data_IF_222043999723
#
_entry.id   IF_222043999723
#
_cell.length_a   1.000
_cell.length_b   1.000
_cell.length_c   1.000
_cell.angle_alpha   90.00
_cell.angle_beta   90.00
_cell.angle_gamma   90.00
#
_symmetry.space_group_name_H-M   'P 1'
#
loop_
_entity.id
_entity.type
_entity.pdbx_description
1 polymer ?
#
# COMPACT_ATOMS: atom_id res chain seq x y z
N UNK A 1 12.08 0.24 19.40
CA UNK A 1 11.21 -0.07 18.61
C UNK A 1 10.07 0.39 18.21
N UNK A 2 9.68 1.12 17.34
CA UNK A 2 8.56 2.48 17.34
C UNK A 2 7.59 1.76 17.82
N UNK A 3 6.85 0.98 17.29
CA UNK A 3 5.41 0.21 17.56
C UNK A 3 5.16 -0.20 19.45
N UNK A 4 6.11 -0.38 19.63
CA UNK A 4 6.79 -1.58 21.08
C UNK A 4 6.94 0.11 22.02
N UNK A 5 7.70 0.78 21.93
CA UNK A 5 8.59 2.14 22.61
C UNK A 5 8.40 2.90 21.64
N UNK A 6 7.79 3.84 21.46
CA UNK A 6 7.96 4.62 20.63
C UNK A 6 8.53 5.83 21.35
N UNK A 7 9.48 6.68 20.84
CA UNK A 7 10.78 7.53 21.39
C UNK A 7 9.85 9.11 21.70
N UNK A 8 9.15 9.70 21.07
CA UNK A 8 8.84 11.24 21.16
C UNK A 8 7.23 11.19 21.87
N UNK A 9 7.81 11.99 22.58
CA UNK A 9 6.74 12.61 23.69
C UNK A 9 6.36 13.84 23.97
N UNK A 10 5.22 14.27 24.29
CA UNK A 10 5.52 15.60 24.62
C UNK A 10 5.33 16.01 26.59
N UNK A 11 6.44 16.14 26.72
CA UNK A 11 6.41 16.25 28.05
C UNK A 11 5.51 17.09 28.95
N UNK A 12 4.81 17.74 28.84
CA UNK A 12 3.30 18.35 29.20
C UNK A 12 2.46 17.32 29.16
N UNK A 13 2.26 16.56 28.53
CA UNK A 13 0.53 15.67 27.85
C UNK A 13 0.77 14.05 28.23
N UNK A 14 2.29 13.79 28.39
CA UNK A 14 2.23 12.48 28.26
C UNK A 14 1.93 11.94 26.96
N UNK A 15 1.39 12.49 25.95
CA UNK A 15 0.88 12.25 24.76
C UNK A 15 2.57 11.79 23.72
N UNK A 16 1.79 11.45 22.31
CA UNK A 16 2.67 11.27 21.43
C UNK A 16 2.97 12.69 21.29
N UNK A 17 4.35 13.46 20.76
CA UNK A 17 4.73 14.07 20.26
C UNK A 17 4.27 14.41 18.71
N UNK A 18 4.07 15.35 18.19
CA UNK A 18 3.74 15.51 17.62
C UNK A 18 3.68 16.96 16.08
N UNK A 19 4.11 16.16 14.78
CA UNK A 19 4.86 16.88 13.68
C UNK A 19 4.24 17.43 12.59
N UNK A 20 4.54 18.31 12.19
CA UNK A 20 4.07 19.22 11.14
C UNK A 20 4.67 18.28 9.75
N UNK A 21 5.53 17.02 9.41
CA UNK A 21 5.73 16.44 8.49
C UNK A 21 6.12 15.29 9.23
N UNK A 22 5.67 13.61 8.63
CA UNK A 22 6.01 12.49 9.16
C UNK A 22 6.26 11.90 8.34
N UNK A 23 7.49 11.31 7.81
CA UNK A 23 8.46 10.82 6.79
C UNK A 23 8.89 8.80 7.41
N UNK A 24 8.33 8.07 6.36
CA UNK A 24 8.97 7.02 7.08
C UNK A 24 8.96 6.04 5.95
N UNK A 25 10.76 5.13 5.67
CA UNK A 25 9.97 3.48 4.83
C UNK A 25 10.07 2.43 6.11
N UNK A 26 9.03 1.89 5.98
CA UNK A 26 8.41 1.23 6.92
C UNK A 26 9.29 -0.43 6.96
N UNK A 27 9.40 -1.37 7.42
CA UNK A 27 9.53 -2.61 7.36
C UNK A 27 8.23 -3.21 6.67
N UNK A 28 8.44 -3.62 5.99
CA UNK A 28 7.53 -4.28 4.89
C UNK A 28 6.56 -5.49 5.76
N UNK A 29 5.16 -5.39 5.77
CA UNK A 29 4.57 -6.71 6.32
C UNK A 29 5.06 -7.19 8.21
N UNK A 30 5.47 -6.45 8.78
CA UNK A 30 6.25 -6.56 9.96
C UNK A 30 5.32 -7.66 10.49
N UNK A 31 5.77 -8.73 10.91
CA UNK A 31 5.52 -9.97 11.78
C UNK A 31 5.76 -9.63 13.14
N UNK A 32 4.58 -10.27 14.07
CA UNK A 32 4.77 -10.13 15.41
C UNK A 32 5.19 -9.12 15.74
N UNK A 33 4.52 -7.49 15.58
CA UNK A 33 5.03 -6.31 15.97
C UNK A 33 5.22 -5.89 16.76
N UNK A 34 3.99 -6.15 17.86
CA UNK A 34 3.78 -5.92 19.22
C UNK A 34 2.06 -5.90 19.61
N UNK A 35 1.61 -6.71 19.11
CA UNK A 35 -0.02 -6.15 18.74
C UNK A 35 -0.66 -6.09 20.26
N UNK A 36 0.14 -7.15 21.30
CA UNK A 36 -0.60 -7.51 22.54
C UNK A 36 -0.51 -5.81 23.59
N UNK A 37 0.70 -5.23 22.97
CA UNK A 37 1.17 -3.98 23.51
C UNK A 37 -0.29 -3.05 23.33
N UNK A 38 -0.48 -2.98 22.07
CA UNK A 38 -1.69 -2.06 21.37
C UNK A 38 -3.20 -2.53 21.85
N UNK A 39 -3.22 -3.57 22.56
CA UNK A 39 -4.98 -3.86 22.96
C UNK A 39 -5.18 -3.02 24.08
N UNK A 40 -4.17 -1.99 24.53
CA UNK A 40 -4.22 -0.92 25.96
C UNK A 40 -3.38 -0.29 25.94
N UNK A 41 -3.31 0.09 24.33
CA UNK A 41 -2.77 1.71 23.89
C UNK A 41 -2.65 2.68 24.89
N UNK A 42 -2.02 3.23 25.29
CA UNK A 42 -1.92 4.17 26.18
C UNK A 42 -1.95 5.86 25.24
N UNK A 43 -1.20 5.44 24.00
CA UNK A 43 -1.53 6.90 23.30
C UNK A 43 -2.57 7.33 22.12
N UNK A 44 -3.78 5.67 22.67
CA UNK A 44 -5.02 5.50 21.48
C UNK A 44 -4.48 5.69 20.25
N UNK A 45 -3.24 5.15 19.65
CA UNK A 45 -3.31 4.70 18.25
C UNK A 45 -4.03 3.74 17.49
N UNK A 46 -4.33 2.83 18.23
CA UNK A 46 -5.55 1.61 17.44
C UNK A 46 -6.61 2.60 16.97
N UNK A 47 -6.71 3.62 16.71
CA UNK A 47 -8.51 4.63 16.61
C UNK A 47 -9.21 4.47 15.28
N UNK A 48 -8.42 3.30 14.77
CA UNK A 48 -8.87 3.09 13.31
C UNK A 48 -9.50 0.96 13.28
N UNK A 49 -9.13 0.69 14.40
CA UNK A 49 -8.79 -1.23 14.58
C UNK A 49 -7.29 -1.48 14.90
N UNK A 50 -7.38 -2.54 15.25
CA UNK A 50 -5.98 -3.15 15.74
C UNK A 50 -5.46 -3.82 14.63
N UNK A 51 -4.79 -3.62 13.99
CA UNK A 51 -4.30 -4.59 12.70
C UNK A 51 -3.82 -6.21 13.45
N UNK A 52 -4.22 -7.39 12.57
CA UNK A 52 -3.38 -9.05 12.99
C UNK A 52 -1.53 -8.48 12.90
N UNK A 53 -1.19 -9.59 14.10
CA UNK A 53 -0.45 -10.12 13.96
C UNK A 53 0.75 -10.33 12.80
N UNK A 54 0.18 -10.87 11.58
CA UNK A 54 0.91 -11.50 10.59
C UNK A 54 1.13 -9.57 9.41
N UNK A 55 0.87 -8.68 9.76
CA UNK A 55 1.08 -7.21 9.25
C UNK A 55 1.22 -6.10 9.99
N UNK A 56 2.15 -5.07 10.40
CA UNK A 56 2.05 -4.30 11.25
C UNK A 56 1.91 -2.98 11.00
N UNK A 57 1.79 -3.09 8.51
CA UNK A 57 1.66 -2.03 8.11
C UNK A 57 0.74 -1.31 8.60
N UNK A 58 -0.75 -1.38 8.85
CA UNK A 58 -1.52 -0.32 9.36
C UNK A 58 -1.34 0.08 10.83
N UNK A 59 -0.42 -0.45 11.81
CA UNK A 59 0.22 0.04 13.13
C UNK A 59 1.08 0.93 12.58
N UNK A 60 1.88 1.06 11.71
CA UNK A 60 3.12 2.00 11.45
C UNK A 60 2.26 3.27 10.77
N UNK A 61 0.91 3.32 9.94
CA UNK A 61 0.13 4.14 9.10
C UNK A 61 -0.75 4.69 10.54
N UNK A 62 -0.87 3.90 11.49
CA UNK A 62 -2.24 4.72 12.69
C UNK A 62 -0.81 5.39 13.81
N UNK A 63 0.22 4.74 14.01
CA UNK A 63 1.26 5.15 14.93
C UNK A 63 1.19 7.14 14.22
N UNK A 64 1.81 6.83 12.46
CA UNK A 64 2.27 7.86 12.53
C UNK A 64 1.36 8.91 12.15
N UNK A 65 -0.29 8.55 11.49
CA UNK A 65 -0.99 9.42 11.82
C UNK A 65 -1.35 10.04 13.26
N UNK A 66 -1.45 9.72 14.15
CA UNK A 66 -1.04 10.02 15.91
C UNK A 66 -0.27 11.12 15.84
N UNK A 67 1.09 10.82 15.36
CA UNK A 67 1.94 11.88 15.35
C UNK A 67 1.84 12.73 14.31
N UNK A 68 0.85 12.98 13.57
CA UNK A 68 0.80 14.66 12.68
C UNK A 68 0.36 15.33 13.75
N UNK A 69 0.58 16.51 13.69
CA UNK A 69 0.16 18.27 13.96
C UNK A 69 -0.91 17.86 13.75
N UNK A 70 -2.41 18.62 14.45
CA UNK A 70 -3.53 18.80 14.67
C UNK A 70 -3.69 19.72 13.56
N UNK A 71 -4.48 19.58 12.62
CA UNK A 71 -5.03 20.90 11.19
C UNK A 71 -4.18 20.59 10.09
N UNK A 72 -2.45 21.00 10.37
CA UNK A 72 -1.51 21.62 9.50
C UNK A 72 -0.86 19.99 9.13
N UNK A 73 -0.22 18.70 10.15
CA UNK A 73 0.29 17.66 9.49
C UNK A 73 -0.10 16.75 8.31
N UNK A 74 1.27 16.81 7.50
CA UNK A 74 0.99 15.95 6.71
C UNK A 74 2.35 15.17 6.88
N UNK A 75 1.83 13.32 5.92
CA UNK A 75 2.94 12.15 6.09
C UNK A 75 2.90 11.62 4.48
N UNK A 76 3.92 11.22 4.39
CA UNK A 76 3.97 10.40 3.47
C UNK A 76 5.11 8.68 4.03
N UNK A 77 4.37 7.69 3.45
CA UNK A 77 5.26 6.74 4.40
C UNK A 77 4.81 5.62 2.91
N UNK A 78 6.83 4.96 2.82
CA UNK A 78 6.59 3.80 1.73
C UNK A 78 5.43 2.54 2.26
N UNK A 79 5.15 1.88 1.76
CA UNK A 79 4.05 0.12 2.17
C UNK A 79 4.44 -0.34 0.73
N UNK A 80 4.50 -1.69 1.41
CA UNK A 80 4.08 -2.63 0.00
C UNK A 80 2.71 -2.48 -0.19
N UNK A 81 2.45 -2.52 -1.46
CA UNK A 81 0.89 -2.58 -2.52
C UNK A 81 -0.14 -3.37 -1.90
N UNK A 82 0.18 -4.58 -1.01
CA UNK A 82 -0.59 -5.09 -0.49
C UNK A 82 -1.18 -4.46 0.87
N UNK A 83 -0.95 -3.30 0.99
CA UNK A 83 -1.70 -2.41 2.13
C UNK A 83 -2.76 -1.76 1.46
N UNK A 84 -2.43 -1.63 -0.04
CA UNK A 84 -3.68 -0.73 -0.70
C UNK A 84 -5.01 -1.74 -0.86
N UNK A 85 -4.87 -3.23 -1.14
CA UNK A 85 -5.92 -3.58 -1.07
C UNK A 85 -6.28 -5.29 -0.49
N UNK A 86 -5.62 -5.14 0.49
CA UNK A 86 -5.79 -6.35 1.69
C UNK A 86 -7.21 -6.32 2.38
N UNK A 87 -7.50 -7.35 2.91
CA UNK A 87 -9.13 -7.30 2.96
C UNK A 87 -8.84 -7.16 4.92
N UNK A 88 -10.31 -8.07 5.40
CA UNK A 88 -10.56 -7.99 6.50
C UNK A 88 -10.28 -6.82 7.37
N UNK A 89 -9.25 -6.89 8.56
CA UNK A 89 -9.22 -5.96 9.52
C UNK A 89 -8.36 -4.95 8.79
N UNK A 90 -7.37 -4.94 8.15
CA UNK A 90 -7.01 -3.88 7.77
C UNK A 90 -7.61 -3.05 6.50
N UNK A 91 -8.97 -3.59 5.70
CA UNK A 91 -9.53 -3.54 5.00
C UNK A 91 -10.24 -2.56 5.73
N UNK A 92 -10.70 -2.87 6.81
CA UNK A 92 -11.64 -1.90 7.52
C UNK A 92 -10.84 -0.46 8.40
N UNK A 93 -9.57 -0.46 9.20
CA UNK A 93 -9.21 0.29 9.09
C UNK A 93 -8.85 1.18 7.35
N UNK A 94 -7.99 0.69 6.76
CA UNK A 94 -8.21 1.70 5.37
C UNK A 94 -9.59 2.41 5.02
N UNK A 95 -10.90 1.77 4.64
CA UNK A 95 -12.14 2.17 4.89
C UNK A 95 -12.26 3.25 6.09
N UNK A 96 -11.67 3.35 7.01
CA UNK A 96 -11.53 4.25 8.39
C UNK A 96 -10.72 5.59 7.96
N UNK A 97 -9.69 5.61 7.49
CA UNK A 97 -8.75 6.20 7.27
C UNK A 97 -9.35 7.24 5.89
N UNK A 98 -10.14 6.62 5.31
CA UNK A 98 -10.81 7.48 3.70
C UNK A 98 -12.10 7.68 4.36
N UNK A 99 -12.72 7.29 5.23
CA UNK A 99 -14.04 8.35 5.71
C UNK A 99 -13.67 9.41 6.15
N UNK A 100 -12.38 9.17 7.41
CA UNK A 100 -11.94 10.16 7.87
C UNK A 100 -11.23 11.14 7.04
N UNK A 101 -11.12 10.96 5.75
CA UNK A 101 -10.61 12.15 4.98
C UNK A 101 -9.13 12.05 4.44
N UNK A 102 -8.31 11.41 5.35
CA UNK A 102 -7.04 11.22 5.73
C UNK A 102 -6.25 11.35 4.47
N UNK A 103 -6.31 9.86 3.69
CA UNK A 103 -5.34 9.76 2.32
C UNK A 103 -6.14 10.72 1.37
N UNK A 104 -4.20 11.26 1.02
CA UNK A 104 -4.31 12.09 -0.08
C UNK A 104 -3.98 11.86 -1.14
N UNK A 105 -3.47 10.66 -1.51
CA UNK A 105 -2.75 10.18 -2.93
C UNK A 105 -2.27 9.20 -2.44
N UNK A 106 -2.41 8.02 -3.34
CA UNK A 106 -1.64 6.30 -3.50
C UNK A 106 -0.49 6.49 -4.47
N UNK A 107 0.29 6.62 -4.60
CA UNK A 107 1.30 6.42 -5.56
C UNK A 107 2.34 4.85 -5.84
N UNK A 108 1.71 4.52 -6.82
CA UNK A 108 2.62 2.90 -7.24
C UNK A 108 3.73 3.03 -7.71
N UNK A 109 5.00 2.39 -7.42
CA UNK A 109 6.00 2.48 -7.74
C UNK A 109 6.44 1.46 -8.47
N UNK A 110 7.25 1.27 -9.38
CA UNK A 110 8.14 0.30 -10.31
C UNK A 110 8.50 -0.59 -9.29
N UNK A 111 8.61 -2.01 -9.51
CA UNK A 111 8.44 -3.35 -8.97
C UNK A 111 10.47 -3.35 -9.18
N UNK A 112 10.69 -3.97 -7.94
CA UNK A 112 12.43 -4.64 -7.88
C UNK A 112 13.43 -3.21 -7.24
N UNK A 113 12.73 -2.33 -6.74
CA UNK A 113 13.22 -1.04 -6.46
C UNK A 113 13.99 -0.76 -5.31
N UNK A 114 13.32 -1.74 -4.28
CA UNK A 114 14.02 -1.93 -3.27
C UNK A 114 14.64 -3.47 -2.80
N UNK A 115 16.25 -2.70 -2.26
CA UNK A 115 17.06 -4.62 -2.05
C UNK A 115 16.62 -5.34 -1.30
N UNK A 116 16.26 -6.59 -1.53
CA UNK A 116 16.07 -8.21 -1.13
C UNK A 116 14.35 -8.16 -1.51
N UNK A 117 13.36 -7.48 -1.87
CA UNK A 117 12.16 -7.86 -2.72
C UNK A 117 12.13 -7.40 -3.74
N UNK A 118 11.80 -8.28 -4.76
CA UNK A 118 10.64 -8.17 -6.04
C UNK A 118 9.93 -6.98 -5.85
N UNK A 119 9.02 -6.83 -5.27
CA UNK A 119 7.56 -6.62 -4.64
C UNK A 119 7.56 -5.32 -4.48
N UNK A 120 6.37 -4.60 -5.43
CA UNK A 120 6.45 -3.28 -5.98
C UNK A 120 5.46 -2.63 -4.85
N UNK A 121 6.10 -1.50 -3.91
CA UNK A 121 5.97 -0.77 -3.11
C UNK A 121 4.63 0.09 -3.86
N UNK A 122 4.27 0.94 -2.42
CA UNK A 122 3.58 1.99 -2.95
C UNK A 122 3.95 3.77 -2.18
N UNK A 123 3.40 4.65 -2.06
CA UNK A 123 3.82 5.54 -1.41
C UNK A 123 2.26 6.18 -1.21
N UNK A 124 1.96 6.05 0.02
CA UNK A 124 0.89 6.57 0.65
C UNK A 124 1.45 8.16 1.23
N UNK A 125 0.55 9.30 0.77
CA UNK A 125 0.48 10.73 1.42
C UNK A 125 -1.04 10.84 2.37
N UNK A 126 -0.71 11.20 3.12
CA UNK A 126 -2.10 11.66 4.27
C UNK A 126 -2.10 13.13 4.85
N UNK A 127 -2.57 13.48 5.01
CA UNK A 127 -3.10 15.10 5.27
C UNK A 127 -4.21 15.40 6.73
N UNK A 128 -3.86 16.08 7.77
CA UNK A 128 -4.81 16.19 8.60
C UNK A 128 -6.21 16.40 8.16
N UNK A 129 -5.72 17.39 7.40
CA UNK A 129 -6.61 18.45 6.64
C UNK A 129 -6.02 18.75 5.65
N UNK A 130 -7.51 18.23 4.01
CA UNK A 130 -7.01 18.50 2.72
C UNK A 130 -7.83 20.24 2.30
N UNK A 131 -7.14 20.31 1.50
CA UNK A 131 -7.21 21.66 0.67
C UNK A 131 -9.04 21.22 0.17
N UNK A 132 -9.74 22.53 0.28
CA UNK A 132 -11.04 22.22 -0.09
C UNK A 132 -11.24 21.68 -1.52
N UNK A 133 -10.51 21.68 -2.49
CA UNK A 133 -10.37 21.24 -4.06
C UNK A 133 -10.33 20.02 -3.95
N UNK A 134 -9.25 19.57 -2.69
CA UNK A 134 -9.09 17.54 -2.71
C UNK A 134 -9.82 17.19 -1.90
N UNK A 135 -10.89 17.75 -0.97
CA UNK A 135 -11.57 16.98 0.19
C UNK A 135 -13.08 16.23 -0.75
N UNK A 136 -12.75 15.08 -0.06
CA UNK A 136 -13.03 13.33 -0.25
C UNK A 136 -13.20 12.95 -1.95
N UNK A 137 -11.63 13.37 -2.09
CA UNK A 137 -10.95 12.82 -3.07
C UNK A 137 -9.26 12.12 -3.13
N UNK A 138 -8.96 11.11 -3.32
CA UNK A 138 -7.46 10.56 -3.39
C UNK A 138 -6.98 10.78 -4.93
N UNK A 139 -5.89 11.04 -4.99
CA UNK A 139 -5.28 10.91 -6.43
C UNK A 139 -4.69 9.89 -6.86
N UNK A 140 -4.98 9.23 -7.14
CA UNK A 140 -4.34 7.49 -7.56
C UNK A 140 -3.42 7.53 -8.73
N UNK A 141 -1.91 6.98 -8.33
CA UNK A 141 -0.94 7.20 -9.39
C UNK A 141 -0.62 6.16 -10.25
N UNK A 142 -0.35 6.00 -11.22
CA UNK A 142 0.63 4.93 -11.24
C UNK A 142 1.87 5.30 -12.26
N UNK A 143 2.80 5.01 -11.45
CA UNK A 143 4.02 5.32 -11.71
C UNK A 143 5.27 4.09 -11.92
N UNK A 144 4.67 2.78 -11.90
CA UNK A 144 5.05 1.45 -11.99
C UNK A 144 6.42 1.25 -13.45
N UNK A 145 5.97 2.36 -14.71
CA UNK A 145 6.91 2.00 -15.77
C UNK A 145 8.11 2.90 -15.53
N UNK A 146 8.10 4.27 -14.42
CA UNK A 146 9.05 5.44 -14.41
C UNK A 146 9.96 4.40 -13.45
N UNK A 147 11.38 4.01 -14.27
CA UNK A 147 11.89 3.44 -13.46
C UNK A 147 13.81 2.92 -14.46
N UNK A 148 14.65 3.41 -14.09
CA UNK A 148 15.52 2.35 -15.13
C UNK A 148 16.16 1.12 -14.26
N UNK A 149 15.57 -0.15 -15.63
CA UNK A 149 15.61 -1.27 -15.42
C UNK A 149 17.41 -1.80 -15.15
N UNK A 150 17.73 -1.88 -14.06
CA UNK A 150 19.20 -2.32 -13.86
C UNK A 150 19.41 -4.17 -13.65
N UNK A 151 20.44 -4.56 -13.39
CA UNK A 151 20.88 -6.24 -13.26
C UNK A 151 20.08 -6.61 -12.01
N UNK A 152 20.57 -6.24 -10.95
CA UNK A 152 19.91 -6.18 -9.79
C UNK A 152 18.66 -5.64 -9.23
N UNK A 153 18.48 -4.60 -9.65
CA UNK A 153 17.47 -4.05 -8.95
C UNK A 153 16.97 -2.75 -9.57
N UNK A 154 15.70 -2.21 -10.52
CA UNK A 154 15.74 -1.20 -10.68
C UNK A 154 15.89 -0.08 -10.04
N UNK A 155 15.79 1.60 -10.60
CA UNK A 155 16.24 2.29 -10.38
C UNK A 155 15.23 3.31 -10.27
N UNK A 156 14.87 4.78 -9.26
CA UNK A 156 14.25 5.81 -9.82
C UNK A 156 15.14 7.11 -9.84
N UNK A 157 15.36 7.27 -11.08
CA UNK A 157 16.07 8.15 -10.94
C UNK A 157 15.50 9.58 -10.74
N UNK A 158 16.20 10.56 -10.30
CA UNK A 158 15.40 12.01 -10.38
C UNK A 158 14.69 12.72 -11.33
N UNK A 159 14.71 12.40 -12.49
CA UNK A 159 13.72 12.86 -13.84
C UNK A 159 12.50 12.04 -13.30
N UNK A 160 12.55 10.98 -13.14
CA UNK A 160 11.03 10.03 -12.38
C UNK A 160 10.95 10.36 -11.66
N UNK A 161 11.35 11.13 -10.65
CA UNK A 161 10.54 11.68 -9.19
C UNK A 161 10.31 12.85 -9.57
N UNK A 162 10.68 13.81 -10.25
CA UNK A 162 10.03 15.06 -10.66
C UNK A 162 8.52 14.79 -11.47
N UNK A 163 8.70 14.25 -12.39
CA UNK A 163 7.61 13.66 -13.37
C UNK A 163 6.67 13.09 -11.95
N UNK A 164 7.00 12.46 -11.21
CA UNK A 164 5.75 12.16 -9.74
C UNK A 164 5.18 13.73 -9.48
N UNK A 165 6.52 14.22 -9.05
CA UNK A 165 5.99 14.75 -7.62
C UNK A 165 5.16 16.26 -8.62
N UNK A 166 5.31 16.44 -10.18
CA UNK A 166 4.41 17.16 -11.25
C UNK A 166 2.93 16.72 -10.93
N UNK A 167 2.43 15.47 -10.86
CA UNK A 167 1.59 14.66 -10.75
C UNK A 167 0.43 14.85 -9.72
N UNK A 168 1.23 14.57 -9.00
CA UNK A 168 0.70 14.71 -7.52
C UNK A 168 0.55 16.30 -6.86
N UNK A 169 1.52 17.07 -7.40
CA UNK A 169 1.03 18.82 -7.57
C UNK A 169 0.12 19.46 -8.21
N UNK A 170 0.08 18.64 -9.47
CA UNK A 170 -1.47 18.94 -10.48
C UNK A 170 -2.48 18.73 -9.66
N UNK A 171 -2.44 17.64 -8.83
CA UNK A 171 -3.44 17.19 -8.54
C UNK A 171 -4.77 16.66 -9.36
N UNK A 172 -4.67 15.88 -10.75
CA UNK A 172 -5.28 16.48 -12.12
C UNK A 172 -5.45 14.86 -12.68
N UNK A 173 -6.07 14.21 -13.71
CA UNK A 173 -6.11 13.03 -14.42
C UNK A 173 -5.13 13.04 -15.50
N UNK A 174 -4.05 11.87 -15.48
CA UNK A 174 -3.48 11.94 -16.32
C UNK A 174 -3.24 10.59 -17.20
N UNK A 175 -3.63 10.48 -18.55
CA UNK A 175 -4.24 9.58 -19.45
C UNK A 175 -3.06 8.29 -18.77
N UNK A 176 -3.39 7.13 -18.38
CA UNK A 176 -2.91 6.11 -18.00
C UNK A 176 -1.63 6.26 -17.28
N UNK A 177 -1.85 7.32 -16.24
CA UNK A 177 -0.64 7.47 -15.12
C UNK A 177 -1.64 7.76 -13.90
N UNK A 178 -2.30 8.73 -13.70
CA UNK A 178 -2.94 9.82 -12.42
C UNK A 178 -4.45 10.10 -12.83
N UNK A 179 -5.46 9.40 -11.85
CA UNK A 179 -6.68 9.42 -11.45
C UNK A 179 -7.21 10.44 -10.62
N UNK A 180 -7.81 11.14 -10.41
CA UNK A 180 -8.47 11.95 -9.29
C UNK A 180 -9.60 10.98 -9.02
N UNK A 181 -10.22 10.38 -7.66
CA UNK A 181 -10.97 8.91 -7.45
C UNK A 181 -11.63 10.01 -6.42
N UNK A 182 -13.10 10.23 -6.65
CA UNK A 182 -14.02 10.18 -5.21
C UNK A 182 -14.17 9.31 -4.43
N UNK A 183 -14.42 9.55 -3.23
CA UNK A 183 -14.67 8.77 -2.02
C UNK A 183 -16.12 7.71 -2.49
N UNK A 184 -16.71 7.89 -3.13
CA UNK A 184 -18.22 7.48 -3.62
C UNK A 184 -17.47 6.42 -4.28
N UNK A 185 -16.48 6.32 -5.67
CA UNK A 185 -16.19 5.72 -6.61
C UNK A 185 -15.74 4.53 -5.84
N UNK A 186 -14.81 4.83 -4.54
CA UNK A 186 -13.81 4.01 -3.78
C UNK A 186 -14.63 3.04 -2.75
N UNK A 187 -15.88 3.66 -2.54
CA UNK A 187 -16.81 2.98 -1.79
C UNK A 187 -17.28 1.77 -2.31
N UNK A 188 -17.52 2.30 -4.41
CA UNK A 188 -18.40 1.27 -5.00
C UNK A 188 -17.15 0.18 -5.38
N UNK A 189 -16.18 0.41 -5.04
CA UNK A 189 -15.50 -0.73 -5.19
C UNK A 189 -14.76 -1.28 -3.94
N UNK A 190 -15.71 -1.58 -2.84
CA UNK A 190 -15.63 -1.68 -1.63
C UNK A 190 -14.21 -1.44 -0.78
N UNK A 191 -14.05 -0.17 -0.97
CA UNK A 191 -13.17 0.52 -0.49
C UNK A 191 -11.65 -0.09 -0.61
N UNK A 192 -11.62 -0.41 -1.77
CA UNK A 192 -9.99 -0.78 -2.52
C UNK A 192 -9.06 0.25 -2.75
N UNK A 193 -7.71 0.63 -2.58
CA UNK A 193 -7.16 1.30 -2.99
C UNK A 193 -6.29 0.66 -4.28
N UNK A 194 -6.45 -0.26 -4.79
CA UNK A 194 -5.76 -1.63 -5.94
C UNK A 194 -5.65 -0.35 -7.17
N UNK A 195 -4.59 -0.28 -7.59
CA UNK A 195 -4.44 0.98 -8.75
C UNK A 195 -5.28 0.74 -9.84
N UNK A 196 -5.04 -0.49 -10.34
CA UNK A 196 -5.52 -1.30 -11.42
C UNK A 196 -6.98 -0.66 -11.90
N UNK A 197 -7.94 -0.91 -10.79
CA UNK A 197 -9.14 0.07 -10.38
C UNK A 197 -9.43 1.14 -11.26
N UNK A 198 -8.43 2.14 -10.91
CA UNK A 198 -8.91 3.38 -11.33
C UNK A 198 -7.71 4.01 -12.58
N UNK A 199 -6.36 3.18 -12.26
CA UNK A 199 -5.57 3.63 -13.44
C UNK A 199 -5.31 2.44 -14.45
N UNK A 200 -6.23 2.86 -16.00
CA UNK A 200 -5.68 1.49 -16.65
C UNK A 200 -4.77 1.44 -17.64
N UNK A 201 -4.16 0.78 -17.51
CA UNK A 201 -2.61 0.60 -18.79
C UNK A 201 -3.38 1.04 -19.89
N UNK A 202 -2.31 2.00 -20.41
CA UNK A 202 -2.69 2.37 -22.00
C UNK A 202 -3.72 1.33 -22.94
N UNK A 203 -4.39 1.54 -23.41
CA UNK A 203 -5.05 0.50 -24.67
C UNK A 203 -4.17 0.34 -25.49
N UNK A 204 -3.72 -0.77 -25.73
CA UNK A 204 -3.08 -1.41 -26.57
C UNK A 204 -1.54 -1.87 -26.53
N UNK A 205 -1.55 -1.60 -24.45
CA UNK A 205 -0.33 -2.57 -24.34
C UNK A 205 -1.49 -4.39 -24.69
N UNK A 206 -0.57 -5.27 -24.73
CA UNK A 206 -0.55 -6.75 -25.09
C UNK A 206 -1.81 -7.20 -24.05
N UNK A 207 -2.34 -6.94 -23.91
CA UNK A 207 -3.94 -7.67 -23.20
C UNK A 207 -4.66 -8.80 -24.24
N UNK A 208 -4.03 -9.95 -23.95
CA UNK A 208 -3.87 -11.00 -25.38
C UNK A 208 -5.87 -10.69 -25.21
N UNK A 209 -6.20 -11.25 -26.56
CA UNK A 209 -7.91 -11.32 -26.24
C UNK A 209 -8.55 -12.63 -25.32
N UNK A 210 -9.78 -12.00 -24.66
CA UNK A 210 -10.10 -12.94 -23.89
C UNK A 210 -10.14 -14.29 -24.04
N UNK A 211 -10.20 -15.05 -25.58
CA UNK A 211 -10.27 -16.58 -25.74
C UNK A 211 -8.28 -16.79 -25.55
N UNK A 212 -7.42 -16.09 -26.10
CA UNK A 212 -6.25 -16.13 -25.68
C UNK A 212 -5.76 -16.47 -24.36
N UNK A 213 -6.07 -15.05 -23.64
CA UNK A 213 -6.20 -15.30 -22.36
C UNK A 213 -6.95 -16.62 -21.20
N UNK A 214 -7.33 -17.13 -21.62
CA UNK A 214 -8.67 -18.38 -21.37
C UNK A 214 -7.81 -19.46 -21.46
N UNK A 215 -7.38 -19.66 -22.93
CA UNK A 215 -6.22 -20.59 -23.28
C UNK A 215 -4.94 -20.59 -22.22
N UNK A 216 -4.25 -19.67 -22.37
CA UNK A 216 -3.32 -19.47 -21.92
C UNK A 216 -3.19 -20.09 -20.03
N UNK A 217 -4.41 -19.58 -19.72
CA UNK A 217 -4.95 -19.65 -18.11
C UNK A 217 -4.61 -21.34 -18.42
N UNK A 218 -5.79 -22.09 -19.37
CA UNK A 218 -5.76 -23.44 -19.16
C UNK A 218 -4.79 -24.14 -19.06
N UNK A 219 -3.81 -23.92 -20.10
CA UNK A 219 -2.28 -24.21 -20.00
C UNK A 219 -1.47 -24.43 -19.10
N UNK A 220 -1.64 -22.91 -18.13
CA UNK A 220 -1.16 -22.84 -16.97
C UNK A 220 -1.43 -23.85 -15.93
N UNK A 221 -3.10 -24.00 -15.85
CA UNK A 221 -3.55 -24.93 -15.22
C UNK A 221 -3.50 -26.27 -15.29
N UNK A 222 -3.17 -26.73 -16.22
CA UNK A 222 -2.52 -28.31 -16.66
C UNK A 222 -1.06 -28.76 -15.73
N UNK A 223 -0.47 -27.22 -16.44
CA UNK A 223 0.43 -27.34 -15.70
C UNK A 223 1.01 -27.51 -14.46
N UNK A 224 -0.08 -26.75 -13.48
CA UNK A 224 -0.39 -26.77 -12.18
C UNK A 224 -0.44 -28.48 -11.99
N UNK A 225 -1.21 -28.85 -12.38
CA UNK A 225 -1.92 -30.68 -12.09
C UNK A 225 -0.98 -31.07 -12.69
N UNK A 226 0.00 -31.29 -13.45
CA UNK A 226 1.09 -32.34 -13.77
C UNK A 226 2.28 -32.17 -12.65
N UNK A 227 2.74 -31.04 -12.00
CA UNK A 227 3.70 -30.55 -10.97
C UNK A 227 2.96 -31.09 -9.67
N UNK A 228 1.73 -31.38 -9.41
CA UNK A 228 0.88 -31.73 -8.04
C UNK A 228 1.44 -32.73 -8.11
N UNK A 229 0.72 -34.04 -9.75
CA UNK A 229 0.34 -35.29 -9.79
C UNK A 229 1.70 -36.22 -9.38
N UNK A 230 2.88 -35.30 -10.36
CA UNK A 230 4.92 -35.53 -9.70
C UNK A 230 5.15 -35.51 -8.49
N UNK A 231 4.67 -34.05 -7.84
CA UNK A 231 4.87 -34.11 -5.78
C UNK A 231 4.22 -35.25 -5.34
N UNK A 232 3.09 -35.49 -5.85
CA UNK A 232 2.31 -36.48 -5.51
C UNK A 232 3.30 -38.12 -5.17
N UNK A 233 3.49 -38.18 -6.83
CA UNK A 233 4.51 -39.32 -6.88
C UNK A 233 5.52 -39.53 -6.21
N UNK A 234 6.13 -38.69 -6.04
CA UNK A 234 7.76 -37.94 -5.29
C UNK A 234 7.60 -38.54 -3.63
N UNK A 235 6.04 -37.94 -3.15
CA UNK A 235 5.43 -37.92 -1.72
C UNK A 235 5.60 -39.73 -1.46
N UNK A 236 4.48 -40.18 -2.51
CA UNK A 236 4.45 -41.47 -1.67
C UNK A 236 5.61 -42.56 -2.08
N UNK A 237 6.21 -42.58 -3.16
CA UNK A 237 7.79 -43.08 -3.25
C UNK A 237 8.80 -43.10 -2.24
N UNK A 238 8.74 -41.89 -1.74
CA UNK A 238 9.84 -40.78 0.08
C UNK A 238 8.75 -41.78 0.99
N UNK A 239 8.28 -42.52 0.93
CA UNK A 239 6.92 -42.99 2.35
C UNK A 239 6.29 -41.63 3.14
N UNK A 240 5.90 -40.60 2.58
CA UNK A 240 5.62 -39.14 3.29
C UNK A 240 4.21 -39.21 3.44
N UNK A 241 3.40 -40.05 2.12
CA UNK A 241 2.13 -40.37 1.74
C UNK A 241 1.50 -41.76 1.58
N UNK A 242 0.88 -42.09 2.46
CA UNK A 242 -0.13 -43.52 1.92
C UNK A 242 -0.50 -43.69 0.64
#
# INVERSE_FOLDING_TARGET
>A
DTLRQPAFFDPATGALATFECVLANLPFSLEQWGRELWENDPWGRAFAGLPTDSSGDYAFIQHMVKSMAPVTGRMAVVVPQGALFRGGVEGQIRRKLLEMDLIEAVIGLAPNLFYGTGLAACILVLRQRKAPERAGKVLVVDASSLFRKGRAQNFLDPEHGKTILGWVRAFEDVEDRARVVTLQEIEAEDWTLNISRYVLPPIGADIPPLEDAVRDFKAALERVREAEDELRRVMTEGGWLA
#
